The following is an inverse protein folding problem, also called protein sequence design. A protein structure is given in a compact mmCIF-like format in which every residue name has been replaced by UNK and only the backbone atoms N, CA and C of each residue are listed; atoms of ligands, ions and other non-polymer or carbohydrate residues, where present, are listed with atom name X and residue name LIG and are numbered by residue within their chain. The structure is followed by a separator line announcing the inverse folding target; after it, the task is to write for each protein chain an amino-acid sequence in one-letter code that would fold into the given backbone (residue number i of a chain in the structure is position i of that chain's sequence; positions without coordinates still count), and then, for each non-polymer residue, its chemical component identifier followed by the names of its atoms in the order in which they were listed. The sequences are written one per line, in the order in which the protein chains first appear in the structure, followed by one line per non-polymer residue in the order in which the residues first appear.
data_IF_485276040961
#
_entry.id   IF_485276040961
#
_cell.length_a   1.000
_cell.length_b   1.000
_cell.length_c   1.000
_cell.angle_alpha   90.00
_cell.angle_beta   90.00
_cell.angle_gamma   90.00
#
_symmetry.space_group_name_H-M   'P 1'
#
loop_
_entity.id
_entity.type
_entity.pdbx_description
1 polymer ?
#
# COMPACT_ATOMS: atom_id res chain seq x y z
N UNK A 1 2.32 8.02 18.46
CA UNK A 1 0.56 8.21 17.63
C UNK A 1 1.73 7.79 16.22
N UNK A 2 1.23 6.39 15.47
CA UNK A 2 1.45 5.97 14.46
C UNK A 2 0.89 6.21 13.20
N UNK A 3 1.68 7.77 12.40
CA UNK A 3 0.31 8.24 11.79
C UNK A 3 0.80 7.73 10.27
N UNK A 4 -0.23 7.43 9.36
CA UNK A 4 0.09 7.49 8.12
C UNK A 4 1.17 7.42 7.41
N UNK A 5 2.59 7.27 7.12
CA UNK A 5 3.72 7.48 7.28
C UNK A 5 3.91 7.90 5.23
N UNK A 6 2.99 7.40 4.36
CA UNK A 6 2.61 7.72 3.27
C UNK A 6 1.13 7.17 2.81
N UNK A 7 1.26 7.49 1.55
CA UNK A 7 -0.59 7.24 0.82
C UNK A 7 -0.36 6.94 -0.84
N UNK A 8 -0.36 6.38 -1.75
CA UNK A 8 -0.82 5.89 -2.94
C UNK A 8 -2.09 6.31 -3.44
N UNK A 9 -1.67 7.14 -4.92
CA UNK A 9 -3.37 7.76 -5.42
C UNK A 9 -3.10 7.45 -6.87
N UNK A 10 -3.31 5.93 -7.15
CA UNK A 10 -2.84 5.77 -8.45
C UNK A 10 -1.03 5.51 -9.08
N UNK A 11 -0.79 6.96 -9.85
CA UNK A 11 0.62 6.98 -9.81
C UNK A 11 0.93 8.36 -8.80
N UNK A 12 0.32 8.70 -8.20
CA UNK A 12 0.93 10.08 -6.87
C UNK A 12 1.03 9.24 -5.27
N UNK A 13 2.37 9.41 -4.67
CA UNK A 13 2.74 9.06 -3.81
C UNK A 13 2.98 10.02 -2.81
N UNK A 14 2.26 10.42 -1.80
CA UNK A 14 2.21 11.31 -0.98
C UNK A 14 2.91 11.28 0.26
N UNK A 15 4.11 11.35 1.36
CA UNK A 15 4.23 10.97 2.23
C UNK A 15 4.54 12.48 3.42
N UNK A 16 4.29 11.87 4.22
CA UNK A 16 4.30 13.00 5.09
C UNK A 16 6.37 13.78 6.26
N UNK A 17 6.92 12.54 5.34
CA UNK A 17 8.14 12.55 5.65
C UNK A 17 9.51 12.04 4.59
N UNK A 18 10.45 12.22 4.65
CA UNK A 18 11.62 11.82 3.78
C UNK A 18 11.02 10.11 3.92
N UNK A 19 10.83 9.10 2.96
CA UNK A 19 10.64 7.85 2.37
C UNK A 19 11.46 6.78 2.78
N UNK A 20 11.41 5.82 4.13
CA UNK A 20 12.55 4.91 3.76
C UNK A 20 12.45 4.34 2.64
N UNK A 21 13.62 3.62 2.50
CA UNK A 21 13.99 2.51 1.45
C UNK A 21 12.89 1.54 1.11
N UNK A 22 12.79 0.74 2.46
CA UNK A 22 10.95 0.14 2.81
C UNK A 22 9.59 0.74 2.13
N UNK A 23 9.31 2.03 3.02
CA UNK A 23 8.26 2.96 2.93
C UNK A 23 8.44 3.12 1.57
N UNK A 24 9.16 3.12 1.20
CA UNK A 24 9.02 3.58 -0.72
C UNK A 24 8.88 2.75 -1.48
N UNK A 25 9.49 0.90 -1.11
CA UNK A 25 9.15 0.17 -1.80
C UNK A 25 7.41 -0.54 -1.46
N UNK A 26 7.24 0.27 -0.85
CA UNK A 26 5.74 -0.54 -0.64
C UNK A 26 4.61 0.18 -0.93
N UNK A 27 4.96 2.00 -1.61
CA UNK A 27 4.14 2.09 -2.10
C UNK A 27 4.01 2.20 -3.29
N UNK A 28 5.50 2.02 -3.97
CA UNK A 28 5.84 1.89 -5.15
C UNK A 28 5.00 0.46 -5.63
N UNK A 29 4.62 -0.86 -5.04
CA UNK A 29 4.32 -1.63 -4.63
C UNK A 29 2.72 -1.40 -5.13
N UNK A 30 2.11 -0.40 -4.10
CA UNK A 30 0.41 -0.02 -4.76
C UNK A 30 0.27 0.71 -5.47
N UNK A 31 0.96 1.21 -6.85
CA UNK A 31 1.31 1.72 -7.73
C UNK A 31 1.16 0.35 -8.85
N UNK A 32 1.88 -0.10 -8.87
CA UNK A 32 2.15 -1.78 -9.78
C UNK A 32 0.88 -2.26 -9.88
N UNK A 33 0.19 -2.45 -8.35
CA UNK A 33 -1.31 -3.35 -7.76
C UNK A 33 -2.69 -2.55 -9.01
N UNK A 34 -2.01 -0.83 -8.90
CA UNK A 34 -2.53 0.49 -9.45
C UNK A 34 -2.76 -0.01 -11.01
N UNK A 35 -1.57 0.25 -11.55
CA UNK A 35 -1.76 -0.33 -13.14
C UNK A 35 -1.78 -1.55 -13.41
N UNK A 36 -1.69 -2.89 -12.76
CA UNK A 36 -2.62 -4.05 -13.28
C UNK A 36 -3.85 -4.14 -13.01
N UNK A 37 -4.72 -3.57 -11.95
CA UNK A 37 -6.01 -3.82 -11.33
C UNK A 37 -6.72 -2.68 -12.34
N UNK A 38 -6.29 -1.69 -12.34
CA UNK A 38 -6.96 -0.57 -13.08
C UNK A 38 -8.03 0.27 -12.05
N UNK A 39 -8.92 0.85 -12.20
CA UNK A 39 -9.75 1.40 -11.30
C UNK A 39 -10.50 0.47 -10.59
N UNK A 40 -10.82 -0.99 -10.87
CA UNK A 40 -11.05 -1.69 -9.74
C UNK A 40 -10.35 -1.68 -8.44
N UNK A 41 -8.96 -1.26 -8.23
CA UNK A 41 -8.05 -1.26 -7.35
C UNK A 41 -8.85 -0.89 -6.12
N UNK A 42 -9.54 -0.03 -6.60
CA UNK A 42 -9.69 1.20 -4.86
C UNK A 42 -11.58 0.41 -4.61
N UNK A 43 -12.36 -0.30 -5.03
CA UNK A 43 -13.29 -0.89 -4.47
C UNK A 43 -12.73 -2.52 -3.75
N UNK A 44 -11.75 -3.01 -4.38
CA UNK A 44 -11.61 -4.19 -3.66
C UNK A 44 -10.24 -3.98 -2.66
N UNK A 45 -10.07 -2.88 -2.49
CA UNK A 45 -9.06 -2.32 -1.19
C UNK A 45 -9.97 -2.13 -0.14
N UNK A 46 -10.82 -1.00 -0.49
CA UNK A 46 -12.03 -1.17 0.73
C UNK A 46 -12.67 -2.18 0.90
N UNK A 47 -12.77 -3.09 0.59
CA UNK A 47 -13.63 -4.29 0.98
C UNK A 47 -12.78 -5.03 1.54
N UNK A 48 -11.74 -5.19 0.85
CA UNK A 48 -10.57 -6.21 1.68
C UNK A 48 -10.10 -5.75 2.84
N UNK A 49 -10.32 -3.92 3.00
CA UNK A 49 -10.09 -3.17 4.80
C UNK A 49 -11.57 -3.47 5.58
N UNK A 50 -12.42 -3.59 4.80
CA UNK A 50 -13.99 -3.99 6.04
C UNK A 50 -14.22 -5.63 6.25
N UNK A 51 -13.29 -6.06 5.10
CA UNK A 51 -13.67 -7.34 5.51
C UNK A 51 -12.50 -8.03 6.65
N UNK A 52 -11.56 -7.75 6.12
CA UNK A 52 -10.18 -8.90 6.77
C UNK A 52 -9.70 -7.55 7.72
N UNK A 53 -10.06 -6.23 7.86
CA UNK A 53 -9.00 -5.51 8.39
C UNK A 53 -7.37 -5.23 8.00
N UNK A 54 -6.62 -4.39 8.35
CA UNK A 54 -5.53 -3.87 7.76
C UNK A 54 -4.45 -4.79 7.97
N UNK A 55 -4.22 -5.80 9.13
CA UNK A 55 -3.14 -6.63 8.74
C UNK A 55 -3.41 -8.05 8.12
N UNK A 56 -4.33 -8.62 7.32
CA UNK A 56 -4.77 -9.65 6.75
C UNK A 56 -4.90 -9.14 5.60
N UNK A 57 -4.97 -7.95 5.04
CA UNK A 57 -5.68 -7.25 3.77
C UNK A 57 -4.35 -7.81 2.71
N UNK A 58 -4.71 -8.66 1.48
CA UNK A 58 -3.83 -9.07 0.61
C UNK A 58 -2.84 -8.46 0.13
N UNK A 59 -3.14 -6.97 -0.34
CA UNK A 59 -2.35 -5.96 -0.86
C UNK A 59 -1.58 -4.97 -0.49
N UNK A 60 -1.91 -5.32 1.34
CA UNK A 60 -0.86 -4.41 2.28
C UNK A 60 0.69 -5.79 2.69
N UNK A 61 -0.08 -7.10 2.76
CA UNK A 61 0.93 -8.17 2.85
C UNK A 61 1.91 -8.08 1.55
N UNK A 62 1.05 -7.98 0.68
CA UNK A 62 2.17 -7.85 -1.06
C UNK A 62 2.76 -6.62 -0.80
N UNK A 63 2.66 -5.76 -0.67
CA UNK A 63 3.12 -4.51 -0.84
C UNK A 63 4.57 -4.71 0.62
N UNK A 64 3.70 -4.74 1.52
CA UNK A 64 5.03 -5.20 3.13
C UNK A 64 5.86 -5.80 2.60
N UNK A 65 5.60 -7.53 1.57
CA UNK A 65 6.44 -7.97 1.57
C UNK A 65 7.47 -7.88 0.33
N UNK A 66 6.79 -7.11 -0.66
CA UNK A 66 7.80 -6.21 -1.94
C UNK A 66 9.10 -5.52 -0.94
N UNK A 67 8.65 -4.56 0.16
CA UNK A 67 9.79 -4.27 0.86
C UNK A 67 10.37 -4.58 1.99
N UNK A 68 10.30 -6.22 2.31
CA UNK A 68 10.92 -6.52 3.16
C UNK A 68 10.74 -6.60 4.83
N UNK A 69 9.51 -5.55 5.00
CA UNK A 69 9.85 -4.94 6.38
C UNK A 69 9.30 -5.95 7.16
N UNK A 70 9.45 -6.55 7.40
CA UNK A 70 9.36 -8.15 8.30
C UNK A 70 10.44 -9.22 8.28
N UNK A 71 11.53 -9.01 7.46
CA UNK A 71 12.42 -10.38 7.75
C UNK A 71 13.81 -9.58 8.91
#
# INVERSE_FOLDING_TARGET
MRGYAAITFGHVIISAREPSDGLWLHERRHVEQYERIGLAFIPLYLWFMLRRGYRTHPFERDASGAARLFD
#
